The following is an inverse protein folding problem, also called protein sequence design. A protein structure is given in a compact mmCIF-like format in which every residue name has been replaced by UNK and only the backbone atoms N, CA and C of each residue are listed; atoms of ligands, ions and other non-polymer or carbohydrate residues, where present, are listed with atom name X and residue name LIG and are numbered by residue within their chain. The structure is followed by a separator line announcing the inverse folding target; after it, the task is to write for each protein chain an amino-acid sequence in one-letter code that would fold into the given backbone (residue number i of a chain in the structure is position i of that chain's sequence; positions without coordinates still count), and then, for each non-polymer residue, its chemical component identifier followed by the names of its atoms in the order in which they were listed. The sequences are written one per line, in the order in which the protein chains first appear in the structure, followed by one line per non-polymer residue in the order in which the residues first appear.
data_IF_047460285077
#
_entry.id   IF_047460285077
#
_cell.length_a   1.000
_cell.length_b   1.000
_cell.length_c   1.000
_cell.angle_alpha   90.00
_cell.angle_beta   90.00
_cell.angle_gamma   90.00
#
_symmetry.space_group_name_H-M   'P 1'
#
loop_
_entity.id
_entity.type
_entity.pdbx_description
1 polymer ?
#
# COMPACT_ATOMS: atom_id res chain seq x y z
N UNK A 1 10.97 12.09 -22.09
CA UNK A 1 12.31 10.81 -21.84
C UNK A 1 12.53 11.03 -20.28
N UNK A 2 12.66 12.39 -20.13
CA UNK A 2 13.01 12.84 -18.83
C UNK A 2 12.00 12.59 -18.28
N UNK A 3 10.68 12.85 -17.86
CA UNK A 3 9.57 12.92 -16.75
C UNK A 3 9.62 11.45 -16.38
N UNK A 4 10.42 10.28 -17.07
CA UNK A 4 10.01 8.58 -16.96
C UNK A 4 10.89 8.55 -16.15
N UNK A 5 12.38 9.09 -16.26
CA UNK A 5 13.64 8.81 -15.46
C UNK A 5 13.21 9.60 -13.87
N UNK A 6 12.84 10.61 -14.16
CA UNK A 6 12.23 11.20 -12.70
C UNK A 6 11.36 10.34 -11.92
N UNK A 7 10.36 9.96 -12.38
CA UNK A 7 9.25 9.24 -12.26
C UNK A 7 9.77 8.03 -11.41
N UNK A 8 10.91 7.33 -12.34
CA UNK A 8 11.24 6.10 -11.90
C UNK A 8 12.26 6.17 -10.57
N UNK A 9 12.95 7.32 -10.86
CA UNK A 9 13.78 7.27 -9.67
C UNK A 9 13.29 7.95 -8.30
N UNK A 10 12.08 8.62 -8.38
CA UNK A 10 11.06 8.34 -7.00
C UNK A 10 10.74 7.82 -6.46
N UNK A 11 10.14 6.42 -7.25
CA UNK A 11 9.21 5.92 -7.03
C UNK A 11 9.66 4.78 -7.00
N UNK A 12 10.75 4.13 -7.44
CA UNK A 12 11.81 3.33 -7.02
C UNK A 12 11.97 2.50 -5.72
N UNK A 13 11.89 3.85 -4.73
CA UNK A 13 12.38 3.52 -3.29
C UNK A 13 11.35 2.73 -2.97
N UNK A 14 9.85 2.77 -3.60
CA UNK A 14 8.58 1.99 -2.81
C UNK A 14 8.46 0.41 -3.37
N UNK A 15 9.30 0.33 -4.09
CA UNK A 15 9.50 -1.22 -4.84
C UNK A 15 9.62 -2.14 -3.68
N UNK A 16 9.06 -3.60 -3.37
CA UNK A 16 9.60 -4.22 -2.66
C UNK A 16 8.00 -4.85 -1.88
N UNK A 17 8.30 -5.71 -0.61
CA UNK A 17 7.39 -6.04 0.19
C UNK A 17 7.24 -5.34 1.23
N UNK A 18 6.14 -4.72 2.11
CA UNK A 18 5.95 -4.02 3.21
C UNK A 18 5.38 -4.64 4.15
N UNK A 19 5.17 -4.29 5.76
CA UNK A 19 4.67 -5.08 6.45
C UNK A 19 4.10 -3.79 7.45
N UNK A 20 3.04 -3.35 7.17
CA UNK A 20 2.16 -2.59 8.20
C UNK A 20 1.62 -2.78 9.25
N UNK A 21 1.79 -2.10 10.07
CA UNK A 21 0.89 -1.71 11.44
C UNK A 21 0.18 -0.23 11.84
N UNK A 22 -1.10 -0.24 11.96
CA UNK A 22 -1.45 1.09 12.79
C UNK A 22 -2.79 0.43 13.38
N UNK A 23 -3.39 2.10 13.62
CA UNK A 23 -4.51 1.52 14.92
C UNK A 23 -5.44 3.03 14.27
N UNK A 24 -6.77 3.29 13.82
CA UNK A 24 -7.79 3.92 14.11
C UNK A 24 -7.86 3.90 15.34
N UNK A 25 -8.03 5.33 15.70
CA UNK A 25 -8.45 6.42 17.22
C UNK A 25 -9.68 6.14 17.38
N UNK A 26 -10.13 5.91 18.76
CA UNK A 26 -11.23 5.35 19.17
C UNK A 26 -12.01 7.06 18.96
N UNK A 27 -13.51 6.67 18.51
CA UNK A 27 -14.43 8.18 18.79
C UNK A 27 -15.30 7.88 19.94
N UNK A 28 -16.30 8.96 20.22
CA UNK A 28 -17.54 8.67 20.67
C UNK A 28 -18.25 7.58 20.80
N UNK A 29 -18.56 7.05 19.65
CA UNK A 29 -19.57 6.13 19.22
C UNK A 29 -18.41 4.49 18.65
N UNK A 30 -17.16 5.00 18.39
CA UNK A 30 -16.31 3.33 17.92
C UNK A 30 -15.14 3.24 18.65
N UNK A 31 -15.10 2.06 18.93
CA UNK A 31 -13.38 1.66 19.98
C UNK A 31 -12.34 2.03 18.60
N UNK A 32 -11.15 1.74 19.40
CA UNK A 32 -10.38 1.73 18.50
C UNK A 32 -9.82 -0.16 17.46
N UNK A 33 -9.62 0.39 16.39
CA UNK A 33 -9.37 -0.74 15.18
C UNK A 33 -7.75 -0.95 15.12
N UNK A 34 -7.22 -1.92 15.34
CA UNK A 34 -5.77 -2.20 14.90
C UNK A 34 -5.80 -2.24 13.27
N UNK A 35 -4.91 -2.07 12.35
CA UNK A 35 -4.72 -2.75 11.50
C UNK A 35 -3.08 -3.38 11.17
N UNK A 36 -3.22 -4.42 10.27
CA UNK A 36 -2.34 -4.93 9.76
C UNK A 36 -2.14 -5.12 8.06
N UNK A 37 -1.14 -4.87 7.52
CA UNK A 37 -1.57 -4.53 6.21
C UNK A 37 0.24 -5.27 5.51
N UNK A 38 -0.24 -6.05 4.59
CA UNK A 38 0.82 -6.41 3.48
C UNK A 38 0.98 -5.61 2.06
N UNK A 39 1.82 -5.02 1.88
CA UNK A 39 1.69 -4.22 0.47
C UNK A 39 3.02 -4.49 -0.38
N UNK A 40 2.59 -4.58 -1.83
CA UNK A 40 3.66 -5.38 -2.45
C UNK A 40 3.71 -4.08 -3.99
N UNK A 41 4.88 -3.48 -3.88
CA UNK A 41 4.61 -3.06 -5.45
C UNK A 41 5.87 -3.25 -5.91
N UNK A 42 5.30 -3.21 -7.40
CA UNK A 42 6.11 -3.94 -8.97
C UNK A 42 6.11 -3.23 -9.76
N UNK A 43 7.21 -2.84 -10.54
CA UNK A 43 7.23 -2.38 -11.54
C UNK A 43 6.35 -3.15 -12.78
N UNK A 44 5.47 -2.64 -13.69
CA UNK A 44 5.21 -3.21 -14.83
C UNK A 44 6.24 -3.34 -15.98
N UNK A 45 5.93 -4.00 -16.74
CA UNK A 45 6.77 -3.85 -17.64
C UNK A 45 6.70 -2.66 -18.76
N UNK A 46 7.85 -2.24 -19.31
CA UNK A 46 7.85 -0.74 -19.97
C UNK A 46 8.54 -0.03 -18.39
N UNK A 47 8.09 0.03 -17.47
CA UNK A 47 8.60 0.61 -16.09
C UNK A 47 7.97 2.52 -16.26
N UNK A 48 6.74 2.44 -16.06
CA UNK A 48 5.76 3.30 -16.79
C UNK A 48 4.67 3.38 -15.53
N UNK A 49 4.34 2.46 -15.27
CA UNK A 49 3.26 2.21 -13.77
C UNK A 49 4.00 1.37 -12.49
N UNK A 50 3.95 1.70 -11.69
CA UNK A 50 3.50 0.90 -10.33
C UNK A 50 2.62 0.03 -10.34
N UNK A 51 2.93 -1.31 -9.84
CA UNK A 51 1.66 -2.03 -9.50
C UNK A 51 1.33 -2.53 -7.80
N UNK A 52 0.54 -2.03 -7.80
CA UNK A 52 0.43 -2.14 -5.79
C UNK A 52 -0.57 -3.01 -5.45
N UNK A 53 -0.31 -3.64 -4.87
CA UNK A 53 -0.65 -5.88 -4.32
C UNK A 53 -0.91 -5.00 -2.89
N UNK A 54 -2.54 -5.24 -2.18
CA UNK A 54 -2.63 -4.74 -0.73
C UNK A 54 -3.19 -5.92 -0.15
N UNK A 55 -3.09 -6.36 0.94
CA UNK A 55 -4.07 -7.21 1.77
C UNK A 55 -3.97 -6.49 3.20
N UNK A 56 -5.04 -5.87 3.66
CA UNK A 56 -5.22 -5.42 4.94
C UNK A 56 -6.59 -5.58 5.74
N UNK A 57 -5.80 -6.26 7.25
CA UNK A 57 -6.74 -6.76 8.19
C UNK A 57 -7.22 -5.29 8.98
N UNK A 58 -8.40 -5.08 8.85
CA UNK A 58 -8.87 -3.81 9.92
C UNK A 58 -9.49 -4.96 11.20
N UNK A 59 -9.51 -4.80 12.31
CA UNK A 59 -10.18 -5.12 12.93
C UNK A 59 -9.86 -6.79 12.47
N UNK A 60 -11.11 -7.87 12.41
CA UNK A 60 -11.61 -8.73 12.13
C UNK A 60 -11.86 -8.91 10.50
N UNK A 61 -12.13 -7.92 9.57
CA UNK A 61 -12.41 -7.65 8.15
C UNK A 61 -11.31 -7.62 7.10
N UNK A 62 -11.27 -8.38 6.31
CA UNK A 62 -10.50 -8.82 5.09
C UNK A 62 -10.83 -7.24 4.33
N UNK A 63 -9.99 -6.68 3.73
CA UNK A 63 -9.59 -6.07 2.55
C UNK A 63 -9.85 -6.49 1.22
N UNK A 64 -10.55 -6.41 -0.06
CA UNK A 64 -10.14 -6.87 -1.12
C UNK A 64 -8.91 -6.05 -1.96
N UNK A 65 -8.02 -6.36 -2.13
CA UNK A 65 -7.31 -5.71 -3.72
C UNK A 65 -8.21 -4.71 -4.37
N UNK A 66 -8.39 -3.63 -4.48
CA UNK A 66 -9.10 -2.88 -5.89
C UNK A 66 -8.58 -3.23 -7.19
N UNK A 67 -9.17 -4.12 -7.80
CA UNK A 67 -8.99 -4.71 -8.94
C UNK A 67 -8.78 -3.37 -10.19
#
# INVERSE_FOLDING_TARGET
MEKKEIAYHHLNNFVGKWNTIGRILPTSNNPEINIKGTDHYEWLPGGFFLQHKVAVLMGNEKTKPLK
#
